data_IF_606547717847
#
_entry.id   IF_606547717847
#
_cell.length_a   1.000
_cell.length_b   1.000
_cell.length_c   1.000
_cell.angle_alpha   90.00
_cell.angle_beta   90.00
_cell.angle_gamma   90.00
#
_symmetry.space_group_name_H-M   'P 1'
#
loop_
_entity.id
_entity.type
_entity.pdbx_description
1 polymer ?
#
# COMPACT_ATOMS: atom_id res chain seq x y z
N UNK A 1 -0.77 -6.40 22.37
CA UNK A 1 0.36 -7.32 22.13
C UNK A 1 0.45 -8.36 21.15
N UNK A 2 -0.48 -8.83 20.44
CA UNK A 2 -0.22 -10.17 19.12
C UNK A 2 -0.41 -9.28 17.77
N UNK A 3 -0.77 -8.04 17.94
CA UNK A 3 -0.97 -7.03 16.95
C UNK A 3 0.16 -6.88 16.41
N UNK A 4 1.51 -6.21 17.41
CA UNK A 4 2.29 -5.43 17.76
C UNK A 4 3.32 -6.44 17.03
N UNK A 5 3.37 -8.20 17.48
CA UNK A 5 4.65 -9.01 17.49
C UNK A 5 3.92 -9.14 15.64
N UNK A 6 3.21 -9.21 15.13
CA UNK A 6 2.85 -9.70 13.77
C UNK A 6 2.91 -8.39 12.91
N UNK A 7 3.10 -7.26 13.14
CA UNK A 7 3.86 -6.12 12.80
C UNK A 7 5.44 -6.00 12.50
N UNK A 8 5.50 -6.54 13.47
CA UNK A 8 7.55 -6.46 13.31
C UNK A 8 7.52 -7.61 12.67
N UNK A 9 7.11 -9.34 12.83
CA UNK A 9 7.68 -10.39 11.86
C UNK A 9 7.68 -10.03 10.20
N UNK A 10 6.26 -9.39 9.78
CA UNK A 10 5.72 -8.79 8.84
C UNK A 10 7.21 -7.94 8.20
N UNK A 11 7.69 -6.72 8.88
CA UNK A 11 8.51 -5.52 8.62
C UNK A 11 9.52 -6.34 8.04
N UNK A 12 10.18 -7.33 8.86
CA UNK A 12 11.20 -8.05 9.37
C UNK A 12 11.19 -9.08 8.04
N UNK A 13 10.32 -10.05 7.64
CA UNK A 13 10.25 -10.59 6.20
C UNK A 13 9.95 -9.73 5.33
N UNK A 14 9.63 -8.61 5.18
CA UNK A 14 9.31 -7.67 3.50
C UNK A 14 10.34 -6.64 4.29
N UNK A 15 11.21 -6.33 4.46
CA UNK A 15 12.03 -5.13 5.13
C UNK A 15 11.52 -3.62 3.39
N UNK A 16 11.98 -4.05 2.60
CA UNK A 16 12.18 -3.18 1.24
C UNK A 16 10.20 -2.61 1.28
N UNK A 17 9.12 -3.71 1.17
CA UNK A 17 7.85 -3.83 1.17
C UNK A 17 7.54 -2.91 2.09
N UNK A 18 7.81 -2.98 2.95
CA UNK A 18 7.42 -2.21 4.65
C UNK A 18 8.20 -0.44 4.13
N UNK A 19 9.11 -0.22 4.35
CA UNK A 19 9.72 0.67 3.73
C UNK A 19 9.09 1.37 2.46
N UNK A 20 9.01 0.75 1.53
CA UNK A 20 8.09 1.44 0.35
C UNK A 20 7.05 1.90 0.50
N UNK A 21 6.20 0.95 1.74
CA UNK A 21 4.62 1.89 2.11
C UNK A 21 4.76 2.48 2.82
N UNK A 22 5.55 2.91 3.72
CA UNK A 22 6.07 3.98 4.74
C UNK A 22 5.89 5.17 3.47
N UNK A 23 7.76 5.31 2.86
CA UNK A 23 7.48 5.99 2.04
C UNK A 23 6.48 6.78 1.83
N UNK A 24 5.56 5.89 0.94
CA UNK A 24 4.64 6.41 -0.34
C UNK A 24 3.23 7.02 0.62
N UNK A 25 2.73 6.05 1.05
CA UNK A 25 1.80 6.11 2.07
C UNK A 25 1.28 7.13 3.33
N UNK A 26 2.05 6.61 3.99
CA UNK A 26 2.65 7.49 5.22
C UNK A 26 3.21 9.02 4.94
N UNK A 27 3.85 8.96 4.63
CA UNK A 27 5.49 10.03 4.04
C UNK A 27 4.57 11.13 3.24
N UNK A 28 2.98 10.91 2.77
CA UNK A 28 1.81 11.61 1.85
C UNK A 28 2.74 11.96 0.43
N UNK A 29 3.48 11.31 -0.29
CA UNK A 29 4.22 11.36 -1.55
C UNK A 29 3.32 10.78 -2.73
N UNK A 30 1.83 10.40 -2.57
CA UNK A 30 0.96 10.01 -3.27
C UNK A 30 -0.82 11.15 -3.23
N UNK A 31 -0.26 11.43 -4.73
CA UNK A 31 -0.99 12.32 -5.20
C UNK A 31 -1.99 11.73 -6.53
N UNK A 32 -3.03 13.24 -7.00
CA UNK A 32 -3.70 12.69 -8.07
C UNK A 32 -2.78 12.61 -9.24
N UNK A 33 -3.23 11.63 -9.95
CA UNK A 33 -2.43 11.02 -11.54
C UNK A 33 -1.06 10.30 -11.10
N UNK A 34 -1.04 9.59 -9.98
CA UNK A 34 -0.01 8.95 -9.46
C UNK A 34 -0.09 7.68 -9.85
N UNK A 35 0.50 7.11 -10.78
CA UNK A 35 -0.23 5.31 -10.86
C UNK A 35 0.61 3.96 -10.28
N UNK A 36 0.18 3.56 -9.50
CA UNK A 36 0.44 2.53 -9.00
C UNK A 36 0.19 1.23 -10.22
N UNK A 37 1.01 0.36 -9.82
CA UNK A 37 0.79 -0.78 -10.61
C UNK A 37 1.22 -2.01 -9.45
N UNK A 38 0.04 -2.56 -9.55
CA UNK A 38 0.40 -4.09 -8.89
C UNK A 38 -0.09 -4.68 -9.34
N UNK A 39 1.84 -6.31 -9.27
CA UNK A 39 1.55 -7.33 -9.49
C UNK A 39 1.31 -9.11 -8.47
N UNK A 40 0.79 -9.41 -9.04
CA UNK A 40 0.62 -10.83 -8.10
C UNK A 40 1.02 -11.90 -8.70
N UNK A 41 1.67 -12.86 -7.86
CA UNK A 41 2.38 -13.70 -8.62
C UNK A 41 1.92 -14.83 -7.77
N UNK A 42 0.57 -16.41 -8.09
CA UNK A 42 0.96 -17.09 -7.34
C UNK A 42 2.13 -18.30 -7.54
N UNK A 43 1.94 -18.96 -6.72
CA UNK A 43 3.05 -20.27 -6.44
C UNK A 43 2.65 -20.99 -8.05
N UNK A 44 3.77 -20.94 -8.65
CA UNK A 44 3.21 -21.77 -9.76
C UNK A 44 2.28 -21.36 -10.83
N UNK A 45 2.42 -20.36 -11.04
CA UNK A 45 1.37 -19.30 -11.85
C UNK A 45 2.16 -18.20 -12.48
N UNK A 46 1.56 -17.84 -13.35
CA UNK A 46 2.26 -16.40 -14.13
C UNK A 46 1.75 -15.39 -13.67
N UNK A 47 2.24 -13.63 -13.08
CA UNK A 47 2.10 -12.60 -13.08
C UNK A 47 1.46 -12.23 -13.52
N UNK A 48 0.18 -11.58 -12.86
CA UNK A 48 -1.11 -11.03 -13.05
C UNK A 48 -1.00 -9.82 -12.92
N UNK A 49 -0.54 -8.97 -13.42
CA UNK A 49 -0.71 -7.33 -13.29
C UNK A 49 -1.99 -6.37 -14.01
N UNK A 50 -2.06 -5.64 -13.14
CA UNK A 50 -2.88 -3.90 -13.31
C UNK A 50 -2.33 -2.73 -12.66
N UNK A 51 -3.01 -1.71 -13.35
CA UNK A 51 -2.55 0.00 -12.51
C UNK A 51 -4.16 0.67 -12.47
N UNK A 52 -3.51 1.63 -11.63
CA UNK A 52 -4.48 2.42 -11.32
C UNK A 52 -3.56 3.88 -11.54
N UNK A 53 -4.75 4.53 -12.05
CA UNK A 53 -4.23 6.27 -11.63
C UNK A 53 -5.16 7.00 -10.66
N UNK A 54 -4.74 7.28 -9.78
CA UNK A 54 -5.20 7.90 -8.36
C UNK A 54 -5.54 9.09 -9.00
N UNK A 55 -6.87 8.88 -8.64
CA UNK A 55 -7.79 10.37 -8.93
C UNK A 55 -8.25 11.02 -7.55
N UNK A 56 -8.30 11.99 -7.40
CA UNK A 56 -8.83 13.17 -6.57
C UNK A 56 -9.98 12.26 -6.03
N UNK A 57 -11.37 12.00 -6.24
CA UNK A 57 -12.07 11.04 -5.43
C UNK A 57 -11.62 10.08 -4.70
N UNK A 58 -10.72 9.46 -5.08
CA UNK A 58 -10.32 8.55 -3.97
C UNK A 58 -9.24 8.99 -2.90
N UNK A 59 -8.81 10.24 -3.17
CA UNK A 59 -7.90 10.95 -1.87
C UNK A 59 -8.83 11.49 -1.09
N UNK A 60 -9.96 11.90 -1.57
CA UNK A 60 -10.46 12.52 -0.58
C UNK A 60 -11.25 11.38 0.15
N UNK A 61 -11.96 10.20 -0.24
CA UNK A 61 -12.52 9.27 0.49
C UNK A 61 -11.85 8.40 1.45
N UNK A 62 -10.19 8.29 1.31
CA UNK A 62 -8.93 8.01 2.17
C UNK A 62 -9.20 9.14 3.56
N UNK A 63 -9.02 10.15 2.95
CA UNK A 63 -9.29 11.53 3.84
C UNK A 63 -10.19 11.20 4.90
N UNK A 64 -11.47 11.12 4.07
CA UNK A 64 -12.64 11.27 5.04
C UNK A 64 -12.66 9.43 5.87
N UNK A 65 -11.59 8.66 5.25
CA UNK A 65 -12.39 7.47 5.86
C UNK A 65 -10.97 7.47 7.55
N UNK A 66 -10.12 8.73 6.91
CA UNK A 66 -9.32 8.77 8.43
C UNK A 66 -9.70 9.68 9.65
N UNK A 67 -10.92 10.59 9.24
CA UNK A 67 -11.41 11.24 9.96
C UNK A 67 -12.79 10.93 10.60
N UNK A 68 -13.05 9.17 10.48
CA UNK A 68 -14.00 8.40 11.38
C UNK A 68 -13.29 7.72 12.46
N UNK A 69 -12.21 8.03 12.92
CA UNK A 69 -11.71 7.72 14.12
C UNK A 69 -12.21 8.42 15.72
#
# INVERSE_FOLDING_TARGET
MKLMNAKNTFESNHPKFAAFVSRFFMGGVITEGTIIEITITRPGEEPVSTNLKVQKSDLDLVEELKNLR
#
